data_IF_195503461681
#
_entry.id   IF_195503461681
#
_cell.length_a   1.000
_cell.length_b   1.000
_cell.length_c   1.000
_cell.angle_alpha   90.00
_cell.angle_beta   90.00
_cell.angle_gamma   90.00
#
_symmetry.space_group_name_H-M   'P 1'
#
loop_
_entity.id
_entity.type
_entity.pdbx_description
1 polymer ?
#
# COMPACT_ATOMS: atom_id res chain seq x y z
N UNK A 1 8.17 15.07 -23.95
CA UNK A 1 7.33 14.04 -23.18
C UNK A 1 8.61 13.78 -22.11
N UNK A 2 8.68 13.84 -20.62
CA UNK A 2 9.30 13.69 -19.79
C UNK A 2 9.24 11.99 -18.86
N UNK A 3 8.25 11.59 -20.19
CA UNK A 3 8.13 10.45 -19.11
C UNK A 3 7.90 9.13 -20.41
N UNK A 4 8.07 7.96 -20.17
CA UNK A 4 7.46 6.88 -21.28
C UNK A 4 7.05 5.32 -20.34
N UNK A 5 5.83 4.74 -21.44
CA UNK A 5 5.56 3.76 -20.45
C UNK A 5 6.61 2.42 -21.30
N UNK A 6 6.97 1.86 -20.51
CA UNK A 6 7.97 0.57 -21.20
C UNK A 6 7.32 -0.54 -20.75
N UNK A 7 6.74 -1.80 -21.51
CA UNK A 7 6.30 -2.69 -21.34
C UNK A 7 7.53 -4.02 -20.90
N UNK A 8 7.16 -4.81 -19.98
CA UNK A 8 7.58 -5.76 -19.87
C UNK A 8 6.76 -7.11 -19.40
N UNK A 9 7.09 -8.67 -19.31
CA UNK A 9 6.63 -9.50 -19.87
C UNK A 9 5.32 -9.49 -18.28
N UNK A 10 5.39 -9.20 -17.80
CA UNK A 10 4.25 -9.45 -16.35
C UNK A 10 3.70 -8.52 -15.83
N UNK A 11 3.93 -7.36 -16.37
CA UNK A 11 3.59 -5.65 -16.11
C UNK A 11 4.63 -4.54 -16.57
N UNK A 12 3.88 -3.32 -17.05
CA UNK A 12 4.46 -2.48 -16.98
C UNK A 12 5.01 -1.26 -16.15
N UNK A 13 5.95 -0.16 -16.94
CA UNK A 13 6.64 0.83 -16.47
C UNK A 13 6.30 1.68 -16.62
N UNK A 14 5.91 2.88 -16.29
CA UNK A 14 6.21 4.27 -16.24
C UNK A 14 7.25 4.66 -15.84
N UNK A 15 8.13 5.07 -16.58
CA UNK A 15 9.41 5.35 -16.52
C UNK A 15 8.98 7.26 -16.54
N UNK A 16 9.84 8.31 -15.34
CA UNK A 16 9.53 9.26 -15.30
C UNK A 16 10.82 9.62 -15.31
N UNK A 17 11.21 10.71 -16.39
CA UNK A 17 12.49 11.42 -16.32
C UNK A 17 12.89 12.28 -15.19
N UNK A 18 13.54 12.18 -14.65
CA UNK A 18 13.95 12.72 -13.09
C UNK A 18 13.04 12.55 -12.09
N UNK A 19 12.46 11.47 -11.83
CA UNK A 19 11.45 11.64 -11.34
C UNK A 19 11.40 10.15 -10.45
N UNK A 20 10.22 9.64 -10.38
CA UNK A 20 10.05 8.27 -9.87
C UNK A 20 9.17 7.32 -10.77
N UNK A 21 9.98 6.50 -11.01
CA UNK A 21 9.30 4.97 -12.02
C UNK A 21 8.00 4.51 -11.28
N UNK A 22 6.85 4.30 -11.78
CA UNK A 22 5.97 3.89 -11.11
C UNK A 22 5.87 2.29 -11.94
N UNK A 23 5.25 1.84 -11.21
CA UNK A 23 4.68 -0.02 -11.47
C UNK A 23 3.00 0.36 -12.04
N UNK A 24 3.11 -0.38 -13.49
CA UNK A 24 1.83 -0.43 -13.97
C UNK A 24 1.28 -1.62 -14.25
N UNK A 25 -0.07 -2.05 -14.12
CA UNK A 25 -0.25 -2.95 -14.72
C UNK A 25 -2.05 -2.74 -15.68
N UNK A 26 -1.64 -3.22 -17.23
CA UNK A 26 -2.79 -2.30 -18.10
C UNK A 26 -4.63 -3.07 -17.48
N UNK A 27 -3.86 -3.98 -17.08
CA UNK A 27 -5.37 -4.42 -17.22
C UNK A 27 -6.44 -3.92 -15.97
N UNK A 28 -5.44 -3.03 -15.41
CA UNK A 28 -6.54 -2.78 -13.79
C UNK A 28 -7.31 -1.27 -14.33
N UNK A 29 -7.06 -1.33 -15.66
CA UNK A 29 -8.20 0.45 -15.94
C UNK A 29 -7.17 1.68 -15.36
N UNK A 30 -6.55 1.39 -14.63
CA UNK A 30 -6.01 2.46 -14.09
C UNK A 30 -5.60 3.60 -15.02
N UNK A 31 -5.91 5.12 -14.74
CA UNK A 31 -6.09 5.67 -16.09
C UNK A 31 -4.52 6.16 -15.57
N UNK A 32 -3.56 6.54 -16.12
CA UNK A 32 -2.41 7.46 -16.44
C UNK A 32 -2.50 9.20 -16.61
N UNK A 33 -2.37 9.84 -15.31
CA UNK A 33 -2.62 11.45 -15.06
C UNK A 33 -1.47 12.04 -15.24
N UNK A 34 -1.19 12.97 -16.81
CA UNK A 34 -0.11 13.68 -16.65
C UNK A 34 -0.16 15.04 -16.60
N UNK A 35 0.98 15.24 -15.52
CA UNK A 35 1.01 16.55 -14.93
C UNK A 35 2.42 17.12 -15.22
N UNK A 36 2.55 18.25 -15.51
CA UNK A 36 4.27 18.99 -15.53
C UNK A 36 5.35 18.10 -16.13
N UNK A 37 4.92 17.40 -17.15
CA UNK A 37 5.36 16.45 -17.87
C UNK A 37 5.85 15.18 -16.97
N UNK A 38 5.73 15.03 -16.23
CA UNK A 38 5.65 13.67 -15.05
C UNK A 38 4.29 12.78 -15.27
N UNK A 39 3.91 11.27 -14.65
CA UNK A 39 2.86 10.70 -14.59
C UNK A 39 2.55 10.14 -13.85
N UNK A 40 1.14 10.03 -13.40
CA UNK A 40 0.90 9.78 -11.83
C UNK A 40 -0.43 8.61 -12.82
N UNK A 41 -0.64 8.22 -11.14
CA UNK A 41 -1.94 6.65 -11.36
C UNK A 41 -2.97 7.22 -11.25
N UNK A 42 -4.04 7.37 -11.56
CA UNK A 42 -5.26 7.83 -11.10
C UNK A 42 -6.05 6.28 -10.00
N UNK A 43 -5.69 6.64 -8.81
CA UNK A 43 -6.23 5.60 -7.91
C UNK A 43 -7.32 5.57 -7.48
N UNK A 44 -8.13 6.39 -7.44
CA UNK A 44 -9.35 6.44 -7.17
C UNK A 44 -10.55 6.98 -8.19
N UNK A 45 -10.08 7.21 -9.25
CA UNK A 45 -10.73 7.42 -10.55
C UNK A 45 -11.61 8.33 -10.77
N UNK A 46 -11.20 9.17 -10.88
CA UNK A 46 -11.84 10.76 -10.38
C UNK A 46 -11.14 11.32 -11.81
N UNK A 47 -10.33 11.05 -11.97
CA UNK A 47 -9.71 11.56 -13.21
C UNK A 47 -9.18 12.80 -12.96
N UNK A 48 -8.72 13.02 -11.56
CA UNK A 48 -7.89 14.09 -11.47
C UNK A 48 -6.80 14.14 -10.98
N UNK A 49 -5.17 14.36 -11.02
CA UNK A 49 -4.27 14.42 -9.47
C UNK A 49 -4.82 15.03 -8.43
N UNK A 50 -4.99 14.00 -7.56
CA UNK A 50 -5.12 13.81 -5.97
C UNK A 50 -3.66 14.75 -5.34
N UNK A 51 -3.90 14.99 -4.10
CA UNK A 51 -2.63 15.21 -3.49
C UNK A 51 -1.75 13.84 -3.00
N UNK A 52 -2.94 12.81 -2.40
CA UNK A 52 -2.11 11.67 -1.75
C UNK A 52 -1.41 11.11 -3.26
N UNK A 53 -1.91 11.38 -4.15
CA UNK A 53 -1.83 10.34 -5.44
C UNK A 53 0.03 11.02 -5.77
N UNK A 54 -0.08 12.28 -5.97
CA UNK A 54 1.11 13.04 -6.26
C UNK A 54 2.38 12.78 -5.78
N UNK A 55 2.88 12.00 -5.82
CA UNK A 55 4.43 10.81 -5.32
C UNK A 55 5.59 12.12 -5.21
N UNK A 56 5.43 13.63 -5.59
CA UNK A 56 6.11 14.31 -5.60
C UNK A 56 5.88 15.40 -4.04
N UNK A 57 4.77 15.38 -3.57
CA UNK A 57 4.13 16.19 -2.62
C UNK A 57 5.00 15.65 -0.67
N UNK A 58 5.15 16.15 -0.12
CA UNK A 58 5.22 15.97 1.16
C UNK A 58 4.07 14.68 1.70
N UNK A 59 4.99 14.06 2.29
CA UNK A 59 4.02 12.70 2.71
C UNK A 59 2.99 13.80 3.55
N UNK A 60 2.97 14.33 4.42
CA UNK A 60 2.08 15.01 5.78
C UNK A 60 1.32 15.48 4.65
N UNK A 61 0.91 15.96 3.42
CA UNK A 61 0.38 16.64 2.65
C UNK A 61 -0.62 15.15 2.31
N UNK A 62 -0.28 13.86 1.86
CA UNK A 62 -0.51 13.30 0.94
C UNK A 62 -1.37 12.33 2.40
N UNK A 63 -0.92 12.06 3.85
CA UNK A 63 -1.66 11.56 4.37
C UNK A 63 -2.65 12.46 4.44
N UNK A 64 -2.66 13.68 4.37
CA UNK A 64 -3.84 14.45 5.21
C UNK A 64 -5.19 14.70 4.09
N UNK A 65 -4.32 14.43 3.02
CA UNK A 65 -5.63 14.57 1.77
C UNK A 65 -5.98 13.02 1.61
N UNK A 66 -5.72 12.24 1.81
CA UNK A 66 -5.71 10.83 2.04
C UNK A 66 -6.91 10.36 2.88
N UNK A 67 -6.72 10.80 4.24
CA UNK A 67 -7.48 11.06 5.62
C UNK A 67 -9.08 11.58 4.81
N UNK A 68 -8.64 12.87 5.13
CA UNK A 68 -10.12 13.61 4.02
C UNK A 68 -10.95 12.69 3.51
N UNK A 69 -9.90 12.39 2.34
CA UNK A 69 -11.08 11.93 1.05
C UNK A 69 -12.11 10.74 1.36
N UNK A 70 -11.18 9.42 2.67
CA UNK A 70 -11.42 8.73 1.94
C UNK A 70 -12.44 8.36 4.23
N UNK A 71 -12.58 9.84 4.57
CA UNK A 71 -12.92 9.57 6.19
C UNK A 71 -11.87 8.30 7.00
N UNK A 72 -10.71 8.84 6.77
CA UNK A 72 -9.66 7.99 7.43
C UNK A 72 -9.29 8.65 8.68
N UNK A 73 -9.31 7.51 9.77
CA UNK A 73 -8.61 8.35 10.89
C UNK A 73 -7.92 7.10 11.46
N UNK A 74 -6.52 7.18 12.51
CA UNK A 74 -6.56 6.09 13.10
C UNK A 74 -6.07 6.01 14.16
N UNK A 75 -5.96 4.95 15.67
CA UNK A 75 -5.70 4.94 17.07
C UNK A 75 -5.13 3.79 17.15
N UNK A 76 -3.72 3.90 17.73
CA UNK A 76 -2.51 3.23 17.60
C UNK A 76 -3.20 2.06 16.21
N UNK A 77 -2.93 0.56 16.92
CA UNK A 77 -3.80 -0.25 15.85
C UNK A 77 -4.29 -0.49 15.08
N UNK A 78 -5.35 -0.05 15.47
CA UNK A 78 -6.69 0.44 14.30
C UNK A 78 -6.74 1.50 13.56
N UNK A 79 -7.02 0.85 12.49
CA UNK A 79 -7.77 2.16 11.49
C UNK A 79 -9.11 2.10 11.12
N UNK A 80 -9.61 3.02 11.20
CA UNK A 80 -10.97 3.59 11.31
C UNK A 80 -11.55 4.42 10.13
N UNK A 81 -12.49 4.08 9.10
CA UNK A 81 -13.07 4.57 8.42
C UNK A 81 -14.85 4.92 8.43
N UNK A 82 -15.36 5.14 7.62
CA UNK A 82 -16.58 5.84 8.07
C UNK A 82 -17.63 4.69 7.87
N UNK A 83 -17.60 3.75 7.83
CA UNK A 83 -18.36 2.51 8.08
C UNK A 83 -17.60 1.30 9.05
N UNK A 84 -16.57 1.42 9.28
CA UNK A 84 -16.25 0.39 10.63
C UNK A 84 -15.03 0.76 11.08
N UNK A 85 -13.92 -0.35 11.49
CA UNK A 85 -12.73 -0.12 11.87
C UNK A 85 -11.88 -1.65 11.51
N UNK A 86 -10.61 -1.42 11.21
CA UNK A 86 -10.05 -2.68 11.12
C UNK A 86 -9.13 -2.55 12.14
N UNK A 87 -8.57 -3.49 12.84
CA UNK A 87 -7.98 -4.13 13.86
C UNK A 87 -6.78 -4.86 13.21
N UNK A 88 -5.83 -3.91 13.34
CA UNK A 88 -4.62 -4.92 12.74
C UNK A 88 -3.89 -5.40 13.50
N UNK A 89 -4.13 -6.92 12.84
CA UNK A 89 -3.01 -8.07 13.93
C UNK A 89 -1.57 -7.58 14.37
N UNK A 90 -1.49 -7.89 15.71
CA UNK A 90 0.09 -7.60 16.31
C UNK A 90 1.24 -7.99 14.99
N UNK A 91 1.57 -9.42 14.83
CA UNK A 91 2.08 -9.56 13.80
C UNK A 91 2.25 -8.83 12.47
N UNK A 92 1.51 -8.18 11.94
CA UNK A 92 1.20 -7.49 10.71
C UNK A 92 1.90 -5.80 11.63
N UNK A 93 1.14 -5.60 12.35
CA UNK A 93 1.43 -4.16 12.83
C UNK A 93 2.67 -4.05 13.10
N UNK A 94 3.45 -5.14 13.91
CA UNK A 94 5.21 -4.96 14.16
C UNK A 94 5.96 -4.96 13.43
N UNK A 95 5.61 -5.68 12.02
CA UNK A 95 6.20 -5.71 10.65
C UNK A 95 5.25 -4.19 9.77
N UNK A 96 4.16 -3.56 9.91
CA UNK A 96 4.57 -2.45 9.51
C UNK A 96 5.18 -1.30 10.26
N UNK A 97 5.43 -1.43 11.47
CA UNK A 97 6.23 -0.70 12.26
C UNK A 97 7.60 -0.65 11.66
N UNK A 98 8.10 -1.49 11.54
CA UNK A 98 9.50 -2.02 11.43
C UNK A 98 9.77 -0.87 9.84
N UNK A 99 8.61 -1.08 9.10
CA UNK A 99 8.60 -0.53 7.50
C UNK A 99 8.27 0.81 7.83
N UNK A 100 7.92 1.04 8.36
CA UNK A 100 7.87 2.51 8.70
C UNK A 100 9.14 3.20 9.14
N UNK A 101 9.62 2.57 10.51
CA UNK A 101 11.02 2.84 10.99
C UNK A 101 12.00 3.25 10.09
N UNK A 102 12.14 2.05 8.75
CA UNK A 102 13.03 2.11 8.00
C UNK A 102 12.95 2.68 6.55
N UNK A 103 12.01 2.58 6.26
CA UNK A 103 11.28 3.42 5.16
C UNK A 103 11.30 4.95 4.95
N UNK A 104 11.55 5.34 6.26
CA UNK A 104 11.04 6.89 6.64
C UNK A 104 12.55 7.45 6.09
N UNK A 105 13.73 6.54 6.09
CA UNK A 105 14.88 7.15 6.30
C UNK A 105 14.87 7.98 5.41
N UNK A 106 14.51 7.98 4.07
CA UNK A 106 14.62 8.90 2.82
C UNK A 106 13.48 10.07 2.86
N UNK A 107 12.68 10.12 4.08
CA UNK A 107 11.91 11.67 3.80
C UNK A 107 12.80 12.86 4.82
N UNK A 108 12.59 13.83 3.99
CA UNK A 108 13.07 14.82 4.70
C UNK A 108 12.27 15.40 5.64
N UNK A 109 13.24 14.83 7.11
CA UNK A 109 12.02 15.08 8.23
C UNK A 109 11.89 16.60 8.45
N UNK A 110 12.93 17.38 8.27
CA UNK A 110 12.59 18.87 8.40
C UNK A 110 11.86 19.65 7.58
N UNK A 111 11.00 19.12 6.49
CA UNK A 111 10.16 19.13 5.83
C UNK A 111 8.91 19.12 6.00
N UNK A 112 8.85 17.81 7.16
CA UNK A 112 7.69 17.22 7.26
C UNK A 112 7.28 17.60 8.88
N UNK A 113 6.00 16.96 9.31
CA UNK A 113 5.20 17.23 10.24
C UNK A 113 5.75 15.93 11.35
N UNK A 114 6.76 15.33 11.95
CA UNK A 114 7.21 14.37 11.97
C UNK A 114 6.04 13.54 13.76
N UNK A 115 5.74 14.52 14.17
CA UNK A 115 4.29 14.71 15.31
C UNK A 115 3.13 13.94 14.37
N UNK A 116 2.89 14.50 13.49
CA UNK A 116 1.97 14.27 12.49
C UNK A 116 2.16 13.17 11.94
N UNK A 117 3.39 12.79 11.67
CA UNK A 117 3.43 10.92 10.72
C UNK A 117 3.40 10.21 11.86
N UNK A 118 3.66 10.29 12.84
CA UNK A 118 3.89 9.33 13.91
C UNK A 118 2.26 9.02 14.31
N UNK A 119 1.70 9.64 14.82
CA UNK A 119 -0.11 9.87 14.96
C UNK A 119 -0.82 8.87 13.74
N UNK A 120 -0.22 8.82 12.75
CA UNK A 120 -0.93 8.88 11.46
C UNK A 120 0.00 7.62 10.48
N UNK A 121 0.94 7.24 10.91
CA UNK A 121 1.76 6.14 10.68
C UNK A 121 1.54 5.13 9.76
N UNK A 122 0.34 4.38 9.91
CA UNK A 122 -0.56 3.07 9.02
C UNK A 122 -0.80 3.63 7.46
N UNK A 123 -1.74 5.22 7.98
CA UNK A 123 -1.60 5.83 6.96
C UNK A 123 -0.60 6.11 5.93
N UNK A 124 0.62 6.25 6.32
CA UNK A 124 1.91 7.28 5.88
C UNK A 124 2.59 5.45 5.09
N UNK A 125 2.73 4.36 5.85
CA UNK A 125 3.18 3.17 5.40
C UNK A 125 2.27 2.56 3.97
N UNK A 126 0.88 3.10 4.17
CA UNK A 126 -0.11 2.55 2.95
C UNK A 126 0.47 3.36 1.83
N UNK A 127 0.55 4.46 2.15
CA UNK A 127 0.71 5.43 1.10
C UNK A 127 2.08 5.16 0.54
N UNK A 128 3.13 4.82 1.07
CA UNK A 128 4.47 4.50 0.83
C UNK A 128 4.65 2.80 0.25
N UNK A 129 3.81 2.23 0.51
CA UNK A 129 3.48 1.16 -0.01
C UNK A 129 3.36 0.91 -1.40
N UNK A 130 1.90 2.24 -1.56
CA UNK A 130 1.83 2.10 -3.33
C UNK A 130 2.60 2.34 -4.42
N UNK A 131 3.91 3.48 -3.16
CA UNK A 131 4.18 4.48 -3.99
C UNK A 131 5.92 3.40 -4.25
N UNK A 132 5.81 2.36 -3.58
CA UNK A 132 6.91 1.45 -3.70
C UNK A 132 6.91 0.39 -4.75
N UNK A 133 7.51 0.66 -5.69
CA UNK A 133 7.45 -0.39 -7.02
C UNK A 133 8.39 -1.86 -6.51
N UNK A 134 7.39 -3.07 -6.05
CA UNK A 134 8.44 -4.09 -5.76
C UNK A 134 8.69 -4.70 -7.13
N UNK A 135 8.37 -4.15 -8.14
CA UNK A 135 8.55 -5.09 -9.50
C UNK A 135 7.49 -6.08 -9.55
N UNK A 136 6.43 -5.84 -9.22
CA UNK A 136 5.14 -7.45 -9.08
C UNK A 136 3.87 -6.41 -10.13
N UNK A 137 4.17 -5.38 -9.99
CA UNK A 137 2.49 -4.74 -10.47
C UNK A 137 1.23 -5.09 -9.91
N UNK A 138 1.43 -5.93 -8.73
CA UNK A 138 0.36 -6.23 -7.78
C UNK A 138 -0.15 -5.05 -6.90
N UNK A 139 0.64 -4.68 -6.77
CA UNK A 139 0.34 -3.19 -5.55
C UNK A 139 -0.88 -1.86 -6.24
N UNK A 140 -0.82 -2.08 -7.17
CA UNK A 140 -2.07 -1.55 -7.96
C UNK A 140 -3.16 -1.99 -7.34
N UNK A 141 -3.49 -3.34 -7.66
CA UNK A 141 -4.83 -4.40 -7.29
C UNK A 141 -4.81 -3.96 -5.89
N UNK A 142 -3.61 -4.16 -5.20
CA UNK A 142 -3.88 -4.09 -3.92
C UNK A 142 -4.68 -2.48 -3.36
N UNK A 143 -3.82 -1.73 -3.70
CA UNK A 143 -4.55 -0.06 -3.57
C UNK A 143 -6.09 -0.13 -4.22
N UNK A 144 -6.17 -0.15 -5.40
CA UNK A 144 -7.65 -0.15 -5.90
C UNK A 144 -8.36 -0.75 -5.10
N UNK A 145 -8.78 -2.08 -4.59
CA UNK A 145 -8.86 -2.76 -4.09
C UNK A 145 -9.37 -2.18 -2.42
N UNK A 146 -8.28 -1.69 -2.07
CA UNK A 146 -8.43 -0.53 -0.66
C UNK A 146 -9.23 0.48 -0.70
N UNK A 147 -8.93 1.49 -1.89
CA UNK A 147 -10.35 2.84 -2.37
C UNK A 147 -11.23 2.15 -2.63
N UNK A 148 -11.62 1.18 -3.30
CA UNK A 148 -13.35 1.13 -3.88
C UNK A 148 -13.69 0.03 -2.39
N UNK A 149 -13.35 -0.55 -1.69
CA UNK A 149 -13.59 -0.93 -0.18
C UNK A 149 -13.44 -0.13 0.65
N UNK A 150 -13.13 0.98 0.77
CA UNK A 150 -13.30 1.97 1.54
C UNK A 150 -14.79 2.86 0.95
N UNK A 151 -14.77 2.99 -0.50
CA UNK A 151 -15.77 3.88 -0.92
C UNK A 151 -17.25 2.84 -0.80
N UNK A 152 -17.13 1.58 -0.73
CA UNK A 152 -18.54 0.81 -0.65
C UNK A 152 -18.29 0.33 0.82
N UNK A 153 -17.93 0.89 1.97
CA UNK A 153 -18.08 0.62 2.81
C UNK A 153 -17.35 -0.66 3.46
N UNK A 154 -17.32 -1.70 2.64
CA UNK A 154 -16.83 -2.91 3.42
C UNK A 154 -15.55 -3.21 3.38
N UNK A 155 -14.19 -2.69 3.40
CA UNK A 155 -12.95 -2.94 3.62
C UNK A 155 -12.54 -3.81 4.40
N UNK A 156 -13.02 -3.43 5.79
CA UNK A 156 -12.91 -4.52 7.16
C UNK A 156 -13.23 -5.92 6.74
N UNK A 157 -14.06 -6.15 5.66
CA UNK A 157 -14.79 -6.97 5.55
C UNK A 157 -13.20 -7.97 4.07
N UNK A 158 -13.29 -6.87 3.12
CA UNK A 158 -12.43 -7.55 2.65
C UNK A 158 -11.05 -7.61 3.22
N UNK A 159 -10.51 -6.91 4.25
CA UNK A 159 -9.12 -7.27 4.78
C UNK A 159 -9.37 -8.20 5.75
N UNK A 160 -10.23 -8.66 6.50
CA UNK A 160 -10.72 -10.05 7.28
C UNK A 160 -10.36 -11.28 6.50
N UNK A 161 -11.23 -11.17 5.12
CA UNK A 161 -10.99 -12.17 4.48
C UNK A 161 -9.67 -12.37 3.90
N UNK A 162 -9.16 -11.70 3.54
CA UNK A 162 -7.17 -11.74 3.21
C UNK A 162 -6.42 -12.11 4.28
N UNK A 163 -6.68 -11.24 5.37
CA UNK A 163 -5.66 -11.91 6.53
C UNK A 163 -6.40 -13.47 7.01
N UNK A 164 -7.25 -13.91 6.96
CA UNK A 164 -7.77 -15.25 7.35
C UNK A 164 -7.40 -16.27 6.12
N UNK A 165 -7.35 -15.56 5.04
CA UNK A 165 -6.69 -16.55 4.00
C UNK A 165 -5.25 -16.77 4.07
N UNK A 166 -4.64 -16.09 4.46
CA UNK A 166 -2.88 -16.14 4.88
C UNK A 166 -2.88 -16.46 6.00
N UNK A 167 -3.18 -16.29 7.49
CA UNK A 167 -3.42 -16.88 8.39
C UNK A 167 -3.52 -18.52 8.05
N UNK A 168 -4.59 -18.77 7.32
CA UNK A 168 -4.58 -20.42 7.30
C UNK A 168 -3.86 -21.57 6.54
N UNK A 169 -3.53 -20.29 5.15
CA UNK A 169 -2.28 -21.03 4.64
C UNK A 169 -1.08 -20.72 5.29
N UNK A 170 -0.69 -19.79 5.81
CA UNK A 170 0.94 -20.29 6.88
C UNK A 170 0.12 -20.99 8.08
N UNK A 171 -0.45 -21.13 8.59
CA UNK A 171 -0.92 -22.92 9.54
C UNK A 171 -1.01 -23.81 8.65
N UNK A 172 -1.20 -23.88 7.79
CA UNK A 172 -1.18 -25.08 6.74
C UNK A 172 -0.13 -25.57 6.44
N UNK A 173 1.12 -24.65 5.74
CA UNK A 173 2.76 -24.41 5.96
C UNK A 173 3.39 -25.28 7.25
N UNK A 174 3.09 -23.90 8.36
CA UNK A 174 3.99 -24.72 9.56
C UNK A 174 3.40 -26.80 10.08
N UNK A 175 1.87 -26.89 9.68
CA UNK A 175 1.67 -27.72 9.89
C UNK A 175 2.22 -28.94 8.92
N UNK A 176 2.16 -28.58 7.96
CA UNK A 176 3.00 -29.75 6.85
C UNK A 176 4.41 -29.67 6.86
N UNK A 177 5.05 -28.74 7.24
CA UNK A 177 6.40 -28.74 7.70
C UNK A 177 6.53 -29.83 9.30
N UNK A 178 5.73 -29.97 10.26
CA UNK A 178 6.03 -30.54 11.21
C UNK A 178 5.93 -31.66 10.92
N UNK A 179 5.05 -31.99 10.54
CA UNK A 179 4.96 -33.60 9.92
C UNK A 179 6.02 -34.38 9.28
N UNK A 180 6.41 -33.29 8.18
CA UNK A 180 7.44 -34.16 7.76
C UNK A 180 8.82 -34.08 8.70
N UNK A 181 9.36 -32.88 9.88
CA UNK A 181 10.36 -32.88 10.18
C UNK A 181 10.26 -33.99 10.91
N UNK A 182 9.05 -34.39 11.45
CA UNK A 182 8.35 -35.80 12.46
C UNK A 182 8.76 -37.23 12.11
N UNK A 183 8.33 -37.09 11.02
CA UNK A 183 8.52 -38.23 9.79
C UNK A 183 10.13 -38.47 9.43
N UNK A 184 10.85 -37.59 9.16
CA UNK A 184 12.12 -37.54 9.40
C UNK A 184 12.78 -38.34 10.52
N UNK A 185 12.32 -37.49 11.86
CA UNK A 185 12.87 -38.01 12.93
C UNK A 185 12.79 -39.89 13.46
N UNK A 186 11.94 -40.63 13.00
CA UNK A 186 11.49 -41.78 13.12
C UNK A 186 12.01 -43.01 12.04
N UNK A 187 12.92 -42.43 11.23
CA UNK A 187 13.63 -42.56 10.04
C UNK A 187 15.34 -42.85 10.30
N UNK A 188 15.57 -42.43 11.61
CA UNK A 188 17.14 -42.53 11.98
C UNK A 188 16.99 -43.11 13.28
#
# INVERSE_FOLDING_TARGET
MTWKLVHKKSYDIIENENGKNLSYHPNLGIQIIEKDGFAFKDLNATGNLDKFEDWRLPLTLRIHDFKTQFGLWQEKDCLYYPKGKIQIPVDVYDNLLFLYEHKLFHIEEEKEDMKFIKENYLLGVLLLMFDNDYGTGKEDYLLQLIVQSVQLGVLENVMYSIWEAVRNYLKTLSEKRNTALGEMSYIS
#
